data_IF_759234173463
#
_entry.id   IF_759234173463
#
_cell.length_a   1.000
_cell.length_b   1.000
_cell.length_c   1.000
_cell.angle_alpha   90.00
_cell.angle_beta   90.00
_cell.angle_gamma   90.00
#
_symmetry.space_group_name_H-M   'P 1'
#
loop_
_entity.id
_entity.type
_entity.pdbx_description
1 polymer ?
#
# COMPACT_ATOMS: atom_id res chain seq x y z
N UNK A 1 22.22 2.88 -7.46
CA UNK A 1 21.30 2.77 -8.61
C UNK A 1 19.89 2.20 -7.38
N UNK A 2 18.84 2.83 -6.79
CA UNK A 2 17.93 2.09 -6.52
C UNK A 2 16.89 1.98 -7.78
N UNK A 3 17.03 0.47 -7.71
CA UNK A 3 16.37 -0.11 -9.05
C UNK A 3 15.12 -0.44 -8.58
N UNK A 4 14.21 -0.04 -9.22
CA UNK A 4 12.81 0.00 -9.19
C UNK A 4 12.28 -1.54 -9.02
N UNK A 5 12.35 -1.87 -7.58
CA UNK A 5 12.14 -3.46 -6.86
C UNK A 5 10.50 -3.47 -6.81
N UNK A 6 10.45 -2.39 -5.84
CA UNK A 6 8.85 -2.06 -6.19
C UNK A 6 8.94 -0.33 -6.10
N UNK A 7 8.17 0.32 -6.31
CA UNK A 7 7.62 1.96 -6.47
C UNK A 7 9.05 2.55 -6.65
N UNK A 8 8.93 3.91 -5.87
CA UNK A 8 9.66 5.17 -6.34
C UNK A 8 10.55 5.06 -4.42
N UNK A 9 11.62 4.95 -4.33
CA UNK A 9 12.44 5.41 -3.60
C UNK A 9 12.54 6.69 -3.33
N UNK A 10 13.08 7.33 -2.10
CA UNK A 10 13.75 8.38 -1.64
C UNK A 10 15.48 7.85 -1.04
N UNK A 11 16.32 8.52 -1.79
CA UNK A 11 17.95 8.54 -1.24
C UNK A 11 18.04 8.77 -0.32
N UNK A 12 17.35 9.87 0.19
CA UNK A 12 17.65 10.66 1.57
C UNK A 12 17.09 9.75 2.22
N UNK A 13 15.94 8.90 2.23
CA UNK A 13 15.44 7.69 3.37
C UNK A 13 16.79 6.61 3.69
N UNK A 14 16.98 5.99 2.49
CA UNK A 14 18.13 4.81 2.06
C UNK A 14 19.69 5.88 3.54
N UNK A 15 19.70 6.94 3.17
CA UNK A 15 20.95 7.01 3.94
C UNK A 15 20.62 7.61 5.26
N UNK A 16 19.53 7.82 5.80
CA UNK A 16 18.83 7.76 7.10
C UNK A 16 18.97 6.33 7.45
N UNK A 17 18.74 5.72 7.11
CA UNK A 17 18.81 3.72 7.20
C UNK A 17 20.01 3.46 7.64
N UNK A 18 20.87 4.02 6.55
CA UNK A 18 22.70 3.46 6.35
C UNK A 18 22.91 4.48 7.79
N UNK A 19 22.73 4.93 8.10
CA UNK A 19 23.24 6.49 9.16
C UNK A 19 22.83 5.51 10.70
N UNK A 20 21.48 4.74 10.84
CA UNK A 20 20.81 4.37 11.61
C UNK A 20 21.59 2.54 12.21
N UNK A 21 22.25 2.23 10.87
CA UNK A 21 22.95 0.58 10.50
C UNK A 21 24.55 0.84 10.32
N UNK A 22 25.04 1.29 11.08
CA UNK A 22 26.60 1.45 10.95
C UNK A 22 27.18 0.05 9.88
N UNK A 23 26.71 -1.27 10.62
CA UNK A 23 27.48 -2.23 9.88
C UNK A 23 27.14 -2.43 8.72
N UNK A 24 25.82 -2.24 8.44
CA UNK A 24 25.12 -2.13 7.00
C UNK A 24 25.65 -1.68 5.96
N UNK A 25 27.24 -2.08 5.74
CA UNK A 25 28.20 -1.25 4.55
C UNK A 25 27.56 -1.21 3.15
N UNK A 26 26.39 -2.40 2.65
CA UNK A 26 26.23 -2.04 1.23
C UNK A 26 24.88 -2.47 1.40
N UNK A 27 23.82 -1.39 1.22
CA UNK A 27 22.13 -1.52 1.78
C UNK A 27 21.13 -2.55 0.42
N UNK A 28 22.12 -2.60 -0.47
CA UNK A 28 21.45 -3.93 -1.59
C UNK A 28 22.21 -5.61 -1.13
N UNK A 29 23.03 -5.59 -0.23
CA UNK A 29 22.91 -6.67 0.52
C UNK A 29 23.08 -7.06 2.11
N UNK A 30 21.33 -6.94 2.24
CA UNK A 30 20.92 -7.43 3.08
C UNK A 30 21.03 -9.09 3.53
N UNK A 31 21.85 -9.33 4.54
CA UNK A 31 21.28 -11.32 5.13
C UNK A 31 20.64 -11.68 5.66
N UNK A 32 19.54 -12.57 5.63
CA UNK A 32 18.58 -12.78 6.24
C UNK A 32 18.91 -13.23 7.95
N UNK A 33 18.41 -12.99 8.88
CA UNK A 33 18.14 -13.08 10.57
C UNK A 33 19.17 -11.66 10.67
N UNK A 34 19.77 -10.75 9.86
CA UNK A 34 20.35 -9.65 10.22
C UNK A 34 19.37 -8.88 10.68
N UNK A 35 19.52 -8.07 12.09
CA UNK A 35 18.81 -6.91 13.05
C UNK A 35 18.97 -5.64 11.81
N UNK A 36 17.92 -5.15 11.15
CA UNK A 36 18.15 -3.41 10.67
C UNK A 36 16.89 -2.00 11.87
N UNK A 37 17.64 -1.47 11.80
CA UNK A 37 17.22 -0.47 13.03
C UNK A 37 16.42 0.21 12.09
N UNK A 38 15.05 0.41 11.83
CA UNK A 38 14.59 1.67 11.27
C UNK A 38 14.64 2.81 11.73
N UNK A 39 15.12 4.31 11.18
CA UNK A 39 14.94 5.24 12.07
C UNK A 39 13.32 5.21 12.13
N UNK A 40 13.41 6.48 13.64
CA UNK A 40 11.91 6.79 13.71
C UNK A 40 11.60 8.06 12.70
N UNK A 41 10.90 7.98 11.88
CA UNK A 41 9.98 8.70 10.84
C UNK A 41 9.22 9.65 11.99
N UNK A 42 9.17 10.75 11.81
CA UNK A 42 7.96 11.04 12.45
C UNK A 42 6.63 11.23 11.96
N UNK A 43 5.32 10.93 12.77
CA UNK A 43 4.10 10.69 12.26
C UNK A 43 3.90 12.07 11.29
N UNK A 44 3.76 12.07 10.49
CA UNK A 44 2.94 12.20 9.17
C UNK A 44 1.59 12.20 8.93
N UNK A 45 0.82 12.72 9.62
CA UNK A 45 -0.54 12.87 9.98
C UNK A 45 -0.94 12.28 7.92
N UNK A 46 -1.86 11.61 7.81
CA UNK A 46 -2.08 11.42 6.62
C UNK A 46 -2.99 12.45 5.98
N UNK A 47 -2.65 12.91 4.40
CA UNK A 47 -3.29 14.52 4.20
C UNK A 47 -4.86 13.60 4.66
N UNK A 48 -5.99 14.44 4.89
CA UNK A 48 -7.64 14.39 5.30
C UNK A 48 -8.19 13.46 3.61
N UNK A 49 -7.66 14.10 2.66
CA UNK A 49 -8.48 13.92 1.41
C UNK A 49 -7.84 12.34 0.70
N UNK A 50 -6.85 11.71 1.72
CA UNK A 50 -6.53 10.20 1.62
C UNK A 50 -6.78 9.42 2.77
N UNK A 51 -7.74 9.30 2.72
CA UNK A 51 -8.33 8.48 4.10
C UNK A 51 -8.86 7.30 3.99
N UNK A 52 -9.68 7.66 2.65
CA UNK A 52 -10.15 6.61 2.27
C UNK A 52 -9.61 6.08 0.42
N UNK A 53 -9.68 4.51 0.15
CA UNK A 53 -9.38 4.23 -1.01
C UNK A 53 -10.37 3.14 -1.66
N UNK A 54 -10.25 3.06 -2.73
CA UNK A 54 -11.20 1.96 -3.40
C UNK A 54 -10.15 0.57 -3.95
N UNK A 55 -10.29 -0.67 -3.03
CA UNK A 55 -9.20 -1.56 -3.87
C UNK A 55 -10.35 -2.19 -4.53
N UNK A 56 -10.07 -2.99 -5.61
CA UNK A 56 -10.27 -3.89 -6.56
C UNK A 56 -9.55 -5.28 -6.47
N UNK A 57 -8.43 -5.40 -5.52
CA UNK A 57 -7.90 -6.81 -5.06
C UNK A 57 -7.48 -6.70 -4.02
N UNK A 58 -7.15 -7.76 -3.81
CA UNK A 58 -6.43 -7.96 -2.12
C UNK A 58 -5.58 -9.39 -2.03
N UNK A 59 -4.75 -8.86 -1.80
CA UNK A 59 -3.64 -10.53 -1.79
C UNK A 59 -2.50 -11.21 -0.17
N UNK A 60 -2.32 -11.44 0.22
CA UNK A 60 -0.96 -11.61 1.42
C UNK A 60 0.46 -11.47 0.19
N UNK A 61 0.18 -12.07 -1.23
CA UNK A 61 1.05 -12.29 -1.98
C UNK A 61 1.79 -10.67 -2.64
N UNK A 62 2.76 -9.72 -2.63
CA UNK A 62 3.32 -8.81 -3.09
C UNK A 62 3.05 -8.75 -4.56
N UNK A 63 3.44 -10.34 -5.40
CA UNK A 63 3.64 -10.02 -6.49
C UNK A 63 2.34 -10.54 -7.32
N UNK A 64 1.76 -11.12 -6.56
CA UNK A 64 0.46 -11.02 -7.64
C UNK A 64 -0.53 -9.63 -7.70
N UNK A 65 -0.29 -9.20 -6.75
CA UNK A 65 -0.87 -7.51 -6.65
C UNK A 65 -0.11 -6.64 -7.26
N UNK A 66 1.41 -6.73 -7.72
CA UNK A 66 2.00 -6.19 -8.20
C UNK A 66 2.00 -6.37 -9.79
N UNK A 67 1.88 -7.67 -10.43
CA UNK A 67 1.35 -7.75 -11.56
C UNK A 67 0.45 -7.67 -12.02
N UNK A 68 -1.21 -8.09 -11.18
CA UNK A 68 -2.26 -6.97 -11.34
C UNK A 68 -2.11 -5.72 -12.27
N UNK A 69 -1.17 -4.79 -10.69
CA UNK A 69 -1.44 -3.52 -10.89
C UNK A 69 -0.30 -3.22 -12.76
N UNK A 70 0.39 -3.68 -12.96
CA UNK A 70 1.42 -3.39 -13.94
C UNK A 70 1.63 -4.12 -15.15
N UNK A 71 1.04 -5.49 -14.75
CA UNK A 71 0.86 -6.17 -16.45
C UNK A 71 -0.15 -5.69 -17.12
N UNK A 72 -1.33 -5.02 -16.75
CA UNK A 72 -2.00 -4.88 -17.60
C UNK A 72 -2.11 -3.13 -17.97
N UNK A 73 -1.15 -2.51 -17.40
CA UNK A 73 -0.81 -1.16 -17.56
C UNK A 73 -2.00 -0.11 -16.88
N UNK A 74 -2.66 -0.38 -16.28
CA UNK A 74 -3.42 0.51 -15.40
C UNK A 74 -2.92 1.41 -14.72
N UNK A 75 -2.86 2.94 -15.24
CA UNK A 75 -2.30 3.94 -15.29
C UNK A 75 -3.40 4.19 -13.81
N UNK A 76 -4.32 3.91 -13.60
CA UNK A 76 -5.02 4.43 -12.69
C UNK A 76 -5.03 3.25 -11.30
N UNK A 77 -4.49 2.21 -11.47
CA UNK A 77 -4.15 1.64 -10.10
C UNK A 77 -2.47 2.35 -9.48
N UNK A 78 -2.72 1.64 -8.19
CA UNK A 78 -1.41 1.85 -7.31
C UNK A 78 -1.43 0.80 -6.39
N UNK A 79 -0.39 0.21 -5.49
CA UNK A 79 -0.05 -1.18 -4.90
C UNK A 79 -0.18 -0.05 -3.28
N UNK A 80 -0.97 -0.71 -2.29
CA UNK A 80 -0.73 -0.20 -0.84
C UNK A 80 -0.59 -1.93 -0.20
N UNK A 81 0.16 -1.62 0.35
CA UNK A 81 0.72 -2.67 1.87
C UNK A 81 0.24 -1.79 3.16
N UNK A 82 -0.52 -3.18 3.78
CA UNK A 82 -0.80 -2.69 4.94
C UNK A 82 -0.69 -3.57 6.03
N UNK A 83 -1.10 -3.24 7.19
CA UNK A 83 -1.20 -4.82 8.31
C UNK A 83 -2.74 -5.14 8.52
N UNK A 84 -3.24 -6.28 8.52
CA UNK A 84 -4.26 -6.48 9.22
C UNK A 84 -4.18 -6.99 10.59
N UNK A 85 -4.88 -6.76 11.49
CA UNK A 85 -4.75 -7.63 12.65
C UNK A 85 -4.99 -8.81 12.37
N UNK A 86 -6.03 -9.81 11.61
CA UNK A 86 -5.95 -10.78 11.56
C UNK A 86 -5.37 -11.75 10.43
N UNK A 87 -5.23 -10.94 9.22
CA UNK A 87 -4.34 -11.95 8.25
C UNK A 87 -2.90 -11.15 8.00
N UNK A 88 -2.49 -10.41 8.71
CA UNK A 88 -0.98 -10.21 8.82
C UNK A 88 -0.86 -9.11 7.85
N UNK A 89 0.37 -9.02 6.80
CA UNK A 89 0.94 -8.07 6.44
C UNK A 89 0.07 -8.52 5.01
N UNK A 90 -0.54 -7.42 4.33
CA UNK A 90 -1.68 -7.87 3.07
C UNK A 90 -1.15 -6.40 1.99
N UNK A 91 -2.20 -6.90 0.76
CA UNK A 91 -1.43 -5.66 -0.30
C UNK A 91 -3.04 -5.83 -0.82
N UNK A 92 -2.95 -4.49 -1.50
CA UNK A 92 -4.61 -4.10 -1.82
C UNK A 92 -3.83 -3.32 -3.31
N UNK A 93 -4.37 -3.84 -4.49
CA UNK A 93 -4.70 -3.19 -5.73
C UNK A 93 -5.90 -1.70 -5.74
N UNK A 94 -5.24 -0.61 -5.28
CA UNK A 94 -6.29 0.44 -5.32
C UNK A 94 -6.17 1.51 -6.22
N UNK A 95 -7.27 1.86 -6.63
CA UNK A 95 -7.52 3.07 -7.34
C UNK A 95 -6.68 4.73 -7.01
N UNK A 96 -6.11 5.35 -7.67
CA UNK A 96 -5.31 6.42 -7.26
C UNK A 96 -5.80 7.49 -7.00
N UNK A 97 -7.31 7.12 -6.98
CA UNK A 97 -8.29 8.62 -6.45
C UNK A 97 -8.33 7.97 -5.58
N UNK A 98 -8.37 8.98 -4.33
CA UNK A 98 -8.70 8.92 -2.75
C UNK A 98 -9.38 9.64 -2.32
N UNK A 99 -10.69 9.62 -1.23
CA UNK A 99 -11.33 9.95 -0.73
C UNK A 99 -11.52 10.80 0.77
N UNK A 100 -11.99 11.97 1.16
CA UNK A 100 -11.57 12.59 2.33
C UNK A 100 -12.51 12.23 3.58
N UNK A 101 -14.01 11.39 3.01
CA UNK A 101 -15.25 10.97 3.53
C UNK A 101 -15.70 9.76 3.13
N UNK A 102 -15.94 8.59 4.03
CA UNK A 102 -16.64 7.42 4.00
C UNK A 102 -17.80 7.45 2.42
N UNK A 103 -18.21 8.62 2.66
CA UNK A 103 -19.81 8.49 1.82
C UNK A 103 -19.41 8.73 0.80
N UNK A 104 -18.53 9.64 0.10
CA UNK A 104 -18.16 10.03 -1.51
C UNK A 104 -17.37 8.64 -2.09
N UNK A 105 -16.71 7.66 -0.82
CA UNK A 105 -15.89 6.52 -1.36
C UNK A 105 -17.28 5.73 -1.71
N UNK A 106 -18.04 5.12 -0.39
CA UNK A 106 -18.95 4.47 -0.97
C UNK A 106 -19.76 5.16 -2.18
N UNK A 107 -20.12 6.30 -2.39
CA UNK A 107 -21.06 6.81 -3.62
C UNK A 107 -20.23 5.73 -4.96
N UNK A 108 -18.76 6.44 -4.95
CA UNK A 108 -17.90 6.39 -5.99
C UNK A 108 -17.57 4.84 -6.32
N UNK A 109 -17.73 4.01 -5.17
CA UNK A 109 -17.56 2.64 -5.25
C UNK A 109 -19.25 1.87 -6.18
N UNK A 110 -20.10 2.60 -5.33
CA UNK A 110 -21.75 2.10 -5.74
C UNK A 110 -21.57 2.48 -7.67
N UNK A 111 -21.47 3.73 -7.93
CA UNK A 111 -21.23 4.09 -9.26
C UNK A 111 -20.18 3.13 -10.32
N UNK A 112 -19.41 2.65 -9.91
CA UNK A 112 -18.42 1.75 -10.91
C UNK A 112 -19.02 0.39 -11.17
N UNK A 113 -20.23 0.66 -11.71
CA UNK A 113 -20.63 -0.48 -12.67
C UNK A 113 -19.09 -1.27 -13.81
N UNK A 114 -18.01 -1.95 -13.38
CA UNK A 114 -17.45 -2.43 -13.78
C UNK A 114 -15.53 -2.73 -13.25
N UNK A 115 -15.74 -2.58 -11.58
CA UNK A 115 -14.46 -3.05 -10.72
C UNK A 115 -13.70 -3.99 -11.52
N UNK A 116 -13.02 -4.23 -12.02
CA UNK A 116 -12.19 -5.01 -12.59
C UNK A 116 -11.49 -5.45 -10.95
N UNK A 117 -12.42 -6.86 -10.67
CA UNK A 117 -11.07 -7.36 -9.29
C UNK A 117 -12.70 -8.19 -8.87
N UNK A 118 -12.34 -8.99 -8.66
CA UNK A 118 -13.08 -9.96 -7.65
C UNK A 118 -13.66 -9.80 -6.23
N UNK A 119 -13.12 -8.55 -6.03
CA UNK A 119 -13.40 -8.06 -4.11
C UNK A 119 -13.19 -6.54 -4.44
N UNK A 120 -14.36 -5.66 -4.18
CA UNK A 120 -14.15 -4.65 -4.41
C UNK A 120 -14.30 -3.90 -2.88
N UNK A 121 -13.49 -3.17 -2.66
CA UNK A 121 -13.65 -2.87 -1.05
C UNK A 121 -12.98 -1.16 -0.65
N UNK A 122 -13.62 -1.04 0.20
CA UNK A 122 -13.01 0.44 1.29
C UNK A 122 -12.23 0.58 1.56
N UNK A 123 -10.82 0.77 1.78
CA UNK A 123 -9.76 0.65 2.62
C UNK A 123 -9.78 2.52 3.53
N UNK A 124 -9.81 2.27 4.69
CA UNK A 124 -9.85 3.28 5.34
C UNK A 124 -8.25 3.20 6.38
N UNK A 125 -7.63 4.67 5.75
CA UNK A 125 -6.32 5.19 6.46
C UNK A 125 -6.64 6.71 7.32
N UNK A 126 -8.04 7.07 8.01
CA UNK A 126 -8.12 7.88 8.40
C UNK A 126 -7.51 7.66 10.31
N UNK A 127 -7.39 6.21 10.80
CA UNK A 127 -7.10 5.71 11.55
C UNK A 127 -5.84 5.24 11.86
N UNK A 128 -5.37 5.16 13.14
CA UNK A 128 -4.14 4.34 13.23
C UNK A 128 -3.74 2.56 12.87
N UNK A 129 -3.52 2.97 11.37
CA UNK A 129 -3.55 1.89 10.69
C UNK A 129 -4.57 1.78 9.16
N UNK A 130 -4.04 1.22 8.17
CA UNK A 130 -5.15 1.23 7.37
C UNK A 130 -6.19 -0.25 7.56
N UNK A 131 -7.52 -0.12 7.03
CA UNK A 131 -8.12 -0.97 7.81
C UNK A 131 -9.58 -1.56 6.70
N UNK A 132 -9.77 -2.70 6.45
CA UNK A 132 -10.74 -2.98 5.22
C UNK A 132 -12.47 -2.59 6.35
N UNK A 133 -13.31 -1.34 5.87
CA UNK A 133 -14.70 -1.59 6.08
C UNK A 133 -15.56 -2.25 5.72
N UNK A 134 -15.27 -2.33 4.35
CA UNK A 134 -16.70 -3.53 4.03
C UNK A 134 -15.94 -3.75 2.27
N UNK A 135 -16.41 -5.12 1.92
CA UNK A 135 -15.98 -6.01 0.52
C UNK A 135 -17.50 -6.29 0.29
N UNK A 136 -18.00 -6.24 -1.04
CA UNK A 136 -18.86 -7.32 -1.89
C UNK A 136 -18.04 -8.02 -2.40
N UNK A 137 -18.44 -9.13 -1.38
CA UNK A 137 -18.06 -11.15 -1.71
C UNK A 137 -19.30 -10.90 -2.95
N UNK A 138 -18.50 -11.32 -4.28
CA UNK A 138 -19.74 -12.36 -4.98
C UNK A 138 -19.32 -13.59 -4.56
N UNK A 139 -20.68 -13.69 -3.92
CA UNK A 139 -21.28 -15.32 -3.75
C UNK A 139 -21.51 -16.28 -4.97
#
# INVERSE_FOLDING_TARGET
>A
MLTRIYGTGSEMLVEKVKKANPGLADPNRIQSGRKINFPVMGKSSVPRQQHYWIACQKSDNLNRIYQFVYAGKSRDLRVLSFWDPSAGLQHAAVYRVSYAEYRDAKQALSNKNGIHGETAAILDLSKDGLRLLTGIENS
#
